data_IF_783596202441
#
_entry.id   IF_783596202441
#
_cell.length_a   1.000
_cell.length_b   1.000
_cell.length_c   1.000
_cell.angle_alpha   90.00
_cell.angle_beta   90.00
_cell.angle_gamma   90.00
#
_symmetry.space_group_name_H-M   'P 1'
#
loop_
_entity.id
_entity.type
_entity.pdbx_description
1 polymer ?
#
# COMPACT_ATOMS: atom_id res chain seq x y z
N UNK A 1 11.06 -7.56 -15.09
CA UNK A 1 10.99 -6.55 -14.61
C UNK A 1 10.56 -6.88 -12.79
N UNK A 2 11.69 -6.45 -11.93
CA UNK A 2 11.19 -6.94 -10.60
C UNK A 2 9.56 -5.97 -10.31
N UNK A 3 9.04 -6.31 -9.81
CA UNK A 3 7.51 -4.97 -9.61
C UNK A 3 7.53 -5.11 -8.32
N UNK A 4 7.91 -3.87 -7.42
CA UNK A 4 8.01 -3.06 -6.43
C UNK A 4 6.80 -2.56 -5.41
N UNK A 5 6.44 -2.61 -4.59
CA UNK A 5 5.06 -2.55 -4.01
C UNK A 5 5.75 -1.38 -2.87
N UNK A 6 4.11 -0.94 -2.67
CA UNK A 6 4.19 0.15 -1.44
C UNK A 6 2.86 -0.21 -0.11
N UNK A 7 3.21 0.03 0.97
CA UNK A 7 2.05 0.09 1.88
C UNK A 7 1.44 1.09 1.86
N UNK A 8 -0.09 1.17 1.80
CA UNK A 8 -0.75 2.35 2.10
C UNK A 8 -1.84 2.38 3.14
N UNK A 9 -1.91 3.07 4.22
CA UNK A 9 -2.74 2.70 5.01
C UNK A 9 -3.91 4.15 5.11
N UNK A 10 -5.26 4.69 5.79
CA UNK A 10 -5.81 5.97 5.55
C UNK A 10 -4.81 6.93 5.94
N UNK A 11 -3.88 6.73 6.76
CA UNK A 11 -2.87 7.81 7.40
C UNK A 11 -1.64 7.93 6.49
N UNK A 12 -1.64 7.10 5.42
CA UNK A 12 -1.12 7.84 4.26
C UNK A 12 0.30 6.46 4.04
N UNK A 13 0.91 6.43 3.32
CA UNK A 13 2.63 5.66 3.27
C UNK A 13 3.20 5.24 4.53
N UNK A 14 2.81 4.03 4.33
CA UNK A 14 3.73 3.54 5.30
C UNK A 14 5.22 3.17 5.19
N UNK A 15 5.20 2.15 3.66
CA UNK A 15 6.01 1.43 3.18
C UNK A 15 6.08 1.85 1.30
N UNK A 16 7.75 2.02 1.30
CA UNK A 16 7.96 2.44 0.38
C UNK A 16 8.42 0.97 -0.52
N UNK A 17 8.56 0.58 -1.56
CA UNK A 17 9.44 -0.18 -3.03
C UNK A 17 9.68 -1.91 -1.91
N UNK A 18 9.08 -2.39 -1.71
CA UNK A 18 9.08 -3.55 -0.90
C UNK A 18 8.79 -4.52 -2.08
N UNK A 19 9.13 -5.88 -1.63
CA UNK A 19 8.82 -6.91 -2.62
C UNK A 19 7.37 -7.52 -2.27
N UNK A 20 6.92 -8.23 -3.47
CA UNK A 20 5.36 -8.89 -3.30
C UNK A 20 5.45 -9.52 -1.75
N UNK A 21 6.71 -10.44 -1.85
CA UNK A 21 5.98 -11.38 -0.71
C UNK A 21 6.57 -11.14 1.12
N UNK A 22 7.54 -9.80 0.71
CA UNK A 22 7.22 -8.81 2.18
C UNK A 22 5.75 -8.21 2.09
N UNK A 23 5.19 -7.50 0.92
CA UNK A 23 4.25 -6.88 1.46
C UNK A 23 2.91 -7.73 1.57
N UNK A 24 2.58 -8.80 1.00
CA UNK A 24 1.70 -9.82 1.57
C UNK A 24 1.96 -9.97 3.13
N UNK A 25 2.98 -9.94 3.75
CA UNK A 25 3.78 -10.37 4.57
C UNK A 25 3.13 -9.21 5.43
N UNK A 26 3.48 -8.16 5.55
CA UNK A 26 3.43 -6.99 6.14
C UNK A 26 1.57 -6.99 6.40
N UNK A 27 0.94 -6.71 5.20
CA UNK A 27 -0.51 -6.42 5.26
C UNK A 27 -1.04 -7.26 6.11
N UNK A 28 -0.63 -8.57 6.28
CA UNK A 28 -1.11 -9.51 7.18
C UNK A 28 -0.99 -9.00 9.08
N UNK A 29 0.31 -8.73 9.11
CA UNK A 29 0.88 -8.05 10.51
C UNK A 29 0.52 -7.24 10.52
N UNK A 30 -0.28 -6.17 10.06
CA UNK A 30 -0.89 -4.68 10.02
C UNK A 30 -2.62 -5.08 10.55
N UNK A 31 -3.10 -5.87 9.85
CA UNK A 31 -4.34 -6.61 10.08
C UNK A 31 -4.37 -7.22 11.31
N UNK A 32 -3.45 -8.38 11.41
CA UNK A 32 -3.19 -8.21 13.11
C UNK A 32 -3.17 -7.47 14.15
N UNK A 33 -2.73 -6.52 13.97
CA UNK A 33 -2.49 -5.29 14.56
C UNK A 33 -3.97 -4.57 14.50
N UNK A 34 -4.75 -4.53 13.85
CA UNK A 34 -5.90 -3.72 13.69
C UNK A 34 -6.09 -2.51 13.18
N UNK A 35 -5.18 -2.97 11.80
CA UNK A 35 -4.39 -1.87 10.80
C UNK A 35 -4.93 -1.95 9.39
N UNK A 36 -5.72 -1.08 9.10
CA UNK A 36 -6.11 -1.64 7.43
C UNK A 36 -5.33 -1.06 6.41
N UNK A 37 -4.41 -1.99 5.86
CA UNK A 37 -3.24 -1.38 5.27
C UNK A 37 -3.41 -2.32 3.50
N UNK A 38 -3.15 -1.43 2.83
CA UNK A 38 -3.41 -1.94 1.03
C UNK A 38 -1.80 -2.15 0.56
N UNK A 39 -1.95 -3.06 -0.37
CA UNK A 39 -0.66 -2.77 -1.12
C UNK A 39 -1.09 -2.54 -2.32
N UNK A 40 -0.05 -1.60 -3.02
CA UNK A 40 -0.10 -0.38 -3.67
C UNK A 40 0.79 -0.95 -4.77
N UNK A 41 0.74 -0.79 -6.17
CA UNK A 41 2.29 -1.14 -7.09
C UNK A 41 3.46 0.60 -6.94
N UNK A 42 4.15 0.11 -7.01
CA UNK A 42 5.70 1.65 -6.82
C UNK A 42 4.77 2.78 -7.69
N UNK A 43 4.29 2.27 -8.80
CA UNK A 43 3.64 3.29 -10.14
C UNK A 43 2.85 3.83 -9.36
N UNK A 44 1.85 3.33 -8.98
CA UNK A 44 0.75 3.99 -8.07
C UNK A 44 0.91 4.84 -7.51
N UNK A 45 2.02 4.70 -6.55
CA UNK A 45 1.89 5.71 -5.43
C UNK A 45 2.56 6.58 -5.92
N UNK A 46 3.24 6.35 -6.87
CA UNK A 46 4.41 7.65 -7.22
C UNK A 46 3.77 8.35 -7.83
N UNK A 47 2.19 8.11 -8.90
CA UNK A 47 1.05 8.53 -9.64
C UNK A 47 0.36 9.56 -8.10
N UNK A 48 -0.15 8.86 -6.90
CA UNK A 48 -0.88 9.79 -6.70
C UNK A 48 0.24 10.87 -5.62
N UNK A 49 1.37 10.18 -5.34
CA UNK A 49 2.62 11.74 -4.72
C UNK A 49 2.23 12.47 -5.28
N UNK A 50 2.30 12.48 -6.67
CA UNK A 50 2.68 13.56 -7.50
C UNK A 50 1.93 14.75 -7.67
N UNK A 51 0.35 13.69 -7.94
CA UNK A 51 -0.99 14.67 -8.28
C UNK A 51 -1.50 15.08 -7.18
N UNK A 52 -0.89 14.49 -5.90
CA UNK A 52 -1.84 14.96 -4.97
C UNK A 52 -3.46 14.73 -4.70
N UNK A 53 -3.23 13.41 -5.01
CA UNK A 53 -4.54 12.19 -5.38
C UNK A 53 -4.66 11.23 -4.14
N UNK A 54 -5.90 11.45 -3.33
CA UNK A 54 -5.85 10.28 -2.06
C UNK A 54 -6.30 9.08 -2.86
N UNK A 55 -5.84 7.69 -2.00
CA UNK A 55 -5.94 6.68 -2.35
C UNK A 55 -7.23 6.11 -1.80
N UNK A 56 -8.15 5.68 -2.94
CA UNK A 56 -9.66 5.39 -2.44
C UNK A 56 -9.20 3.84 -2.36
N UNK A 57 -9.65 3.36 -1.13
CA UNK A 57 -9.95 2.31 -0.19
C UNK A 57 -10.61 1.21 -1.22
N UNK A 58 -10.43 0.26 -1.66
CA UNK A 58 -12.03 -0.53 -2.30
C UNK A 58 -13.15 -0.53 -1.29
N UNK A 59 -14.34 -0.66 -1.54
CA UNK A 59 -15.72 -0.91 -0.56
C UNK A 59 -16.12 -2.08 -0.69
N UNK A 60 -15.70 -2.79 0.15
CA UNK A 60 -16.57 -4.18 0.46
C UNK A 60 -18.49 -3.95 1.21
N UNK A 61 -18.89 -3.05 0.50
CA UNK A 61 -20.11 -3.22 0.37
C UNK A 61 -21.24 -4.81 -0.25
#
# INVERSE_FOLDING_TARGET
MRHKYMIYTEEGVLENSITRDEAIEKVKQYHEQGIDAYIVSQTEGERMKQKGETFYPPKWE
#
